data_IF_241319870646
#
_entry.id   IF_241319870646
#
_cell.length_a   1.000
_cell.length_b   1.000
_cell.length_c   1.000
_cell.angle_alpha   90.00
_cell.angle_beta   90.00
_cell.angle_gamma   90.00
#
_symmetry.space_group_name_H-M   'P 1'
#
loop_
_entity.id
_entity.type
_entity.pdbx_description
1 polymer ?
#
# COMPACT_ATOMS: atom_id res chain seq x y z
N UNK A 1 21.82 -4.34 -15.01
CA UNK A 1 20.57 -4.84 -14.72
C UNK A 1 19.44 -3.47 -15.21
N UNK A 2 18.46 -3.57 -15.49
CA UNK A 2 17.73 -2.18 -15.62
C UNK A 2 17.01 -1.73 -14.42
N UNK A 3 16.86 -0.87 -13.94
CA UNK A 3 16.33 -0.53 -13.05
C UNK A 3 14.46 -0.25 -12.64
N UNK A 4 14.33 -0.52 -11.53
CA UNK A 4 12.45 -0.94 -11.78
C UNK A 4 12.07 0.76 -12.17
N UNK A 5 11.15 0.97 -12.95
CA UNK A 5 10.92 2.11 -12.96
C UNK A 5 9.67 2.71 -12.15
N UNK A 6 10.28 3.40 -11.41
CA UNK A 6 8.95 4.62 -10.80
C UNK A 6 7.71 4.41 -11.89
N UNK A 7 6.80 4.71 -10.73
CA UNK A 7 5.62 5.15 -11.89
C UNK A 7 4.37 6.24 -10.76
N UNK A 8 4.30 5.79 -9.52
CA UNK A 8 3.74 7.06 -9.09
C UNK A 8 4.47 7.06 -7.38
N UNK A 9 4.81 8.12 -6.88
CA UNK A 9 4.84 8.81 -5.27
C UNK A 9 3.66 9.33 -4.44
N UNK A 10 2.99 8.92 -3.98
CA UNK A 10 1.30 9.16 -3.13
C UNK A 10 1.63 8.81 -1.67
N UNK A 11 1.66 10.18 -1.35
CA UNK A 11 1.77 10.63 0.09
C UNK A 11 3.07 9.30 0.91
N UNK A 12 2.63 8.48 1.21
CA UNK A 12 3.76 7.80 1.77
C UNK A 12 3.88 6.30 1.49
N UNK A 13 3.47 6.33 0.14
CA UNK A 13 3.51 5.18 -1.10
C UNK A 13 4.48 5.31 -2.18
N UNK A 14 5.01 4.44 -2.28
CA UNK A 14 5.79 4.56 -4.11
C UNK A 14 5.37 3.48 -4.39
N UNK A 15 4.99 3.30 -5.78
CA UNK A 15 4.64 2.49 -7.06
C UNK A 15 5.60 2.13 -7.93
N UNK A 16 6.13 0.98 -8.21
CA UNK A 16 7.40 0.75 -9.19
C UNK A 16 6.63 0.18 -10.34
N UNK A 17 6.80 -0.08 -11.14
CA UNK A 17 6.37 -0.90 -12.46
C UNK A 17 6.43 -2.77 -12.07
N UNK A 18 7.54 -2.87 -11.02
CA UNK A 18 6.92 -4.47 -10.58
C UNK A 18 5.77 -4.62 -9.78
N UNK A 19 5.52 -3.50 -9.44
CA UNK A 19 4.49 -3.86 -8.10
C UNK A 19 3.24 -3.50 -9.01
N UNK A 20 2.90 -3.00 -9.86
CA UNK A 20 1.68 -2.86 -10.63
C UNK A 20 1.67 -4.53 -12.05
N UNK A 21 2.80 -4.95 -11.55
CA UNK A 21 2.55 -6.56 -11.95
C UNK A 21 1.51 -7.52 -11.36
N UNK A 22 2.16 -7.55 -9.93
CA UNK A 22 1.16 -7.90 -9.02
C UNK A 22 -0.80 -7.45 -9.00
N UNK A 23 -1.36 -6.57 -9.82
CA UNK A 23 -2.57 -6.89 -10.49
C UNK A 23 -3.08 -7.12 -11.27
N UNK A 24 -2.00 -7.72 -12.37
CA UNK A 24 -2.27 -8.90 -13.14
C UNK A 24 -3.31 -10.14 -12.55
N UNK A 25 -4.25 -10.89 -13.44
CA UNK A 25 -4.90 -11.94 -12.78
C UNK A 25 -4.39 -12.71 -13.01
N UNK A 26 -4.62 -13.29 -11.99
CA UNK A 26 -3.82 -14.59 -11.14
C UNK A 26 -2.61 -14.76 -10.45
N UNK A 27 -2.14 -13.33 -10.32
CA UNK A 27 -0.93 -12.71 -9.43
C UNK A 27 -1.80 -12.05 -8.05
N UNK A 28 -0.72 -12.41 -6.98
CA UNK A 28 -1.03 -12.10 -5.40
C UNK A 28 -0.60 -10.78 -5.68
N UNK A 29 -1.87 -10.17 -4.82
CA UNK A 29 -0.90 -8.27 -4.07
C UNK A 29 -0.39 -8.72 -3.41
N UNK A 30 1.28 -7.54 -3.67
CA UNK A 30 2.15 -7.57 -2.82
C UNK A 30 1.56 -6.10 -1.72
N UNK A 31 2.25 -5.92 -0.91
CA UNK A 31 1.82 -4.95 0.26
C UNK A 31 1.99 -3.96 0.22
N UNK A 32 2.93 -3.10 -0.97
CA UNK A 32 2.74 -2.14 -1.56
C UNK A 32 1.40 -1.73 -2.04
N UNK A 33 0.86 -2.79 -2.93
CA UNK A 33 -0.57 -1.98 -3.50
C UNK A 33 -1.34 -2.14 -2.47
N UNK A 34 -1.86 -2.87 -1.46
CA UNK A 34 -2.91 -3.29 -0.35
C UNK A 34 -2.49 -1.70 0.42
N UNK A 35 -1.46 -0.80 0.46
CA UNK A 35 -1.04 -0.04 1.15
C UNK A 35 -0.64 1.35 0.50
N UNK A 36 -0.78 1.29 -0.55
CA UNK A 36 -1.24 2.43 -1.64
C UNK A 36 -3.20 2.51 -1.60
N UNK A 37 -3.84 0.93 -1.63
CA UNK A 37 -5.51 1.63 -1.49
C UNK A 37 -5.59 2.00 -0.46
N UNK A 38 -5.49 1.42 0.75
CA UNK A 38 -5.45 1.70 2.30
C UNK A 38 -5.30 3.55 2.67
N UNK A 39 -4.24 4.31 1.79
CA UNK A 39 -3.39 5.31 1.87
C UNK A 39 -4.65 6.22 1.14
N UNK A 40 -4.70 5.70 -0.47
CA UNK A 40 -6.04 6.40 -1.56
C UNK A 40 -7.45 6.15 -0.65
N UNK A 41 -7.63 5.20 0.17
CA UNK A 41 -9.03 5.78 0.82
C UNK A 41 -9.02 6.42 1.69
N UNK A 42 -7.75 6.20 2.99
CA UNK A 42 -7.58 7.37 3.77
C UNK A 42 -7.83 8.78 3.36
N UNK A 43 -6.63 9.15 2.27
CA UNK A 43 -7.13 10.36 1.99
C UNK A 43 -8.33 11.20 0.90
N UNK A 44 -8.54 10.03 0.85
CA UNK A 44 -9.54 10.31 -0.24
C UNK A 44 -11.55 10.53 0.04
N UNK A 45 -11.80 9.25 0.54
CA UNK A 45 -12.74 9.32 1.32
C UNK A 45 -13.07 8.92 3.06
N UNK A 46 -11.83 9.30 4.12
CA UNK A 46 -12.27 9.40 5.50
C UNK A 46 -12.53 10.63 5.49
N UNK A 47 -13.43 11.20 6.77
CA UNK A 47 -13.18 11.57 7.32
C UNK A 47 -12.57 12.71 8.71
N UNK A 48 -12.20 13.95 8.68
CA UNK A 48 -11.30 14.19 9.88
C UNK A 48 -11.80 13.48 10.94
N UNK A 49 -13.38 13.05 11.01
CA UNK A 49 -13.63 12.78 12.52
C UNK A 49 -13.83 11.45 12.60
N UNK A 50 -13.76 10.78 11.26
CA UNK A 50 -13.51 9.13 11.39
C UNK A 50 -12.88 8.27 12.85
N UNK A 51 -13.80 7.62 13.57
CA UNK A 51 -13.24 6.65 14.92
C UNK A 51 -12.69 5.35 14.29
N UNK A 52 -11.82 5.61 13.15
CA UNK A 52 -11.26 4.13 12.64
C UNK A 52 -10.06 4.68 11.89
N UNK A 53 -9.10 4.05 11.61
CA UNK A 53 -8.07 4.17 10.77
C UNK A 53 -7.21 3.06 10.03
N UNK A 54 -6.72 3.06 8.65
CA UNK A 54 -6.40 2.34 8.26
C UNK A 54 -4.77 1.42 8.27
N UNK A 55 -4.53 0.93 9.44
CA UNK A 55 -3.04 0.45 9.69
C UNK A 55 -2.52 -0.38 8.38
N UNK A 56 -1.65 -0.21 8.00
CA UNK A 56 -0.45 -0.79 6.78
C UNK A 56 -0.28 -2.14 6.94
N UNK A 57 -0.25 -3.00 5.74
CA UNK A 57 0.53 -4.57 6.61
C UNK A 57 2.08 -4.54 6.73
N UNK A 58 2.67 -3.24 6.75
CA UNK A 58 3.92 -3.76 7.23
C UNK A 58 3.99 -3.12 8.98
N UNK A 59 2.58 -2.60 9.65
CA UNK A 59 2.59 -2.59 10.88
C UNK A 59 1.97 -3.46 11.82
N UNK A 60 0.99 -3.81 10.72
CA UNK A 60 0.43 -5.63 11.08
C UNK A 60 1.13 -6.39 11.53
N UNK A 61 2.18 -6.70 10.70
CA UNK A 61 3.61 -7.59 11.04
C UNK A 61 4.38 -7.18 11.91
N UNK A 62 4.20 -5.57 12.20
CA UNK A 62 5.31 -5.49 13.17
C UNK A 62 4.54 -5.31 14.65
N UNK A 63 3.38 -5.49 15.19
CA UNK A 63 2.75 -5.86 15.89
C UNK A 63 2.23 -7.13 16.46
N UNK A 64 2.57 -8.06 15.22
CA UNK A 64 2.27 -9.58 15.42
C UNK A 64 3.41 -10.06 15.87
N UNK A 65 4.72 -9.57 15.57
CA UNK A 65 5.89 -10.07 16.04
C UNK A 65 6.66 -9.52 17.33
N UNK A 66 5.81 -8.39 18.09
CA UNK A 66 5.90 -7.70 19.03
C UNK A 66 5.42 -8.66 20.45
N UNK A 67 4.38 -9.70 19.95
CA UNK A 67 4.01 -10.78 21.03
C UNK A 67 4.94 -11.82 21.28
#
# INVERSE_FOLDING_TARGET
>A
MEEDKLILSYHDVVIRQSDLKTLEPGQWLNDTMLSFHMEFLERTFVPKEANYLFLRPGMVQLITFIE
#
